data_IF_391734278097
#
_entry.id   IF_391734278097
#
_cell.length_a   1.000
_cell.length_b   1.000
_cell.length_c   1.000
_cell.angle_alpha   90.00
_cell.angle_beta   90.00
_cell.angle_gamma   90.00
#
_symmetry.space_group_name_H-M   'P 1'
#
loop_
_entity.id
_entity.type
_entity.pdbx_description
1 polymer ?
#
# COMPACT_ATOMS: atom_id res chain seq x y z
N UNK A 1 -30.78 52.61 18.98
CA UNK A 1 -30.43 51.13 18.06
C UNK A 1 -30.31 51.18 16.81
N UNK A 2 -28.70 51.64 15.83
CA UNK A 2 -28.65 51.29 14.22
C UNK A 2 -29.41 50.41 13.54
N UNK A 3 -30.65 50.71 12.68
CA UNK A 3 -30.96 49.43 11.91
C UNK A 3 -29.63 49.21 11.03
N UNK A 4 -29.92 47.47 11.09
CA UNK A 4 -28.90 47.00 9.58
C UNK A 4 -29.28 47.52 8.39
N UNK A 5 -27.92 47.57 7.69
CA UNK A 5 -27.75 48.13 6.31
C UNK A 5 -28.42 46.73 5.58
N UNK A 6 -29.09 47.09 4.50
CA UNK A 6 -29.68 45.98 3.62
C UNK A 6 -28.21 45.34 3.21
N UNK A 7 -27.54 45.51 3.34
CA UNK A 7 -26.05 44.82 2.83
C UNK A 7 -25.81 43.62 4.04
N UNK A 8 -25.80 44.07 5.46
CA UNK A 8 -25.94 43.41 6.61
C UNK A 8 -26.51 41.91 6.40
N UNK A 9 -28.26 42.24 5.98
CA UNK A 9 -29.16 41.42 6.51
C UNK A 9 -28.94 40.44 4.97
N UNK A 10 -28.67 40.80 3.61
CA UNK A 10 -28.34 40.02 2.51
C UNK A 10 -27.17 39.21 2.85
N UNK A 11 -26.23 39.39 3.54
CA UNK A 11 -24.96 38.83 4.12
C UNK A 11 -25.41 37.64 4.68
N UNK A 12 -26.16 38.55 6.16
CA UNK A 12 -26.82 36.87 7.32
C UNK A 12 -27.66 36.23 6.59
N UNK A 13 -28.51 36.98 5.77
CA UNK A 13 -29.21 35.46 4.73
C UNK A 13 -28.37 34.52 3.97
N UNK A 14 -27.62 35.16 3.28
CA UNK A 14 -26.97 33.81 2.58
C UNK A 14 -25.97 32.79 3.61
N UNK A 15 -25.62 33.66 4.34
CA UNK A 15 -24.51 32.68 5.74
C UNK A 15 -25.76 31.80 6.21
N UNK A 16 -26.71 32.16 6.54
CA UNK A 16 -27.52 31.34 6.65
C UNK A 16 -28.15 29.66 6.06
N UNK A 17 -28.74 30.67 4.57
CA UNK A 17 -29.00 29.62 3.73
C UNK A 17 -27.22 28.95 3.12
N UNK A 18 -26.64 28.96 3.19
CA UNK A 18 -25.11 27.70 3.22
C UNK A 18 -25.05 26.88 4.29
N UNK A 19 -25.23 28.04 5.63
CA UNK A 19 -25.15 26.97 6.66
C UNK A 19 -26.30 25.85 6.66
N UNK A 20 -27.15 26.04 6.31
CA UNK A 20 -28.58 25.18 6.21
C UNK A 20 -28.03 24.35 5.37
N UNK A 21 -27.94 24.62 3.89
CA UNK A 21 -27.73 23.66 2.98
C UNK A 21 -26.33 22.64 3.23
N UNK A 22 -25.17 23.19 4.02
CA UNK A 22 -24.65 22.39 4.23
C UNK A 22 -24.78 21.04 5.52
N UNK A 23 -25.56 21.85 6.12
CA UNK A 23 -26.07 21.08 7.75
C UNK A 23 -26.51 20.16 7.31
N UNK A 24 -27.58 20.73 5.95
CA UNK A 24 -28.68 19.22 5.80
C UNK A 24 -27.90 18.29 4.74
N UNK A 25 -26.66 18.73 3.83
CA UNK A 25 -26.00 17.74 2.88
C UNK A 25 -25.48 16.66 3.95
N UNK A 26 -24.79 17.52 5.15
CA UNK A 26 -23.99 16.59 6.32
C UNK A 26 -24.64 15.63 6.66
N UNK A 27 -25.83 16.03 6.79
CA UNK A 27 -27.46 14.84 7.83
C UNK A 27 -27.35 14.08 6.84
N UNK A 28 -27.67 14.36 5.46
CA UNK A 28 -28.13 13.16 4.37
C UNK A 28 -27.19 12.35 4.35
N UNK A 29 -26.03 12.93 4.15
CA UNK A 29 -24.79 11.99 3.53
C UNK A 29 -24.44 11.01 4.72
N UNK A 30 -24.34 11.80 6.02
CA UNK A 30 -24.39 10.58 7.21
C UNK A 30 -25.26 9.74 7.39
N UNK A 31 -26.66 9.95 7.47
CA UNK A 31 -27.60 8.97 7.25
C UNK A 31 -27.82 8.11 6.05
N UNK A 32 -27.21 8.07 4.63
CA UNK A 32 -26.90 7.29 4.01
C UNK A 32 -25.73 6.16 4.16
N UNK A 33 -24.68 7.13 4.72
CA UNK A 33 -23.57 6.04 4.94
C UNK A 33 -24.16 5.35 6.04
N UNK A 34 -24.54 5.69 6.79
CA UNK A 34 -25.58 4.83 8.27
C UNK A 34 -26.47 3.83 7.70
N UNK A 35 -26.85 4.05 6.64
CA UNK A 35 -28.13 2.72 6.41
C UNK A 35 -27.13 2.22 4.86
N UNK A 36 -26.40 2.41 4.76
CA UNK A 36 -25.32 1.55 3.97
C UNK A 36 -24.49 0.49 4.69
N UNK A 37 -23.96 1.31 5.91
CA UNK A 37 -23.08 0.34 6.77
C UNK A 37 -24.38 -0.90 7.10
N UNK A 38 -25.64 -0.50 7.67
CA UNK A 38 -26.64 -1.21 8.46
C UNK A 38 -27.07 -2.35 7.28
N UNK A 39 -26.97 -1.78 6.81
CA UNK A 39 -27.59 -2.45 5.06
C UNK A 39 -26.38 -3.90 4.82
N UNK A 40 -25.43 -3.32 4.91
CA UNK A 40 -24.05 -4.36 4.50
C UNK A 40 -24.29 -5.94 4.68
N UNK A 41 -24.17 -7.11 3.94
CA UNK A 41 -24.36 -8.31 4.30
C UNK A 41 -23.25 -8.78 5.80
N UNK A 42 -23.80 -9.23 6.69
CA UNK A 42 -23.01 -9.51 7.16
C UNK A 42 -21.65 -10.68 6.67
N UNK A 43 -20.91 -10.49 7.29
CA UNK A 43 -19.33 -11.31 6.84
C UNK A 43 -19.28 -12.23 8.16
N UNK A 44 -19.50 -13.28 7.35
CA UNK A 44 -19.11 -14.81 7.56
C UNK A 44 -17.56 -14.38 8.48
N UNK A 45 -17.96 -14.55 10.18
CA UNK A 45 -16.64 -14.96 11.03
C UNK A 45 -16.09 -15.98 11.76
N UNK A 46 -14.78 -15.97 12.50
CA UNK A 46 -14.87 -16.92 13.22
C UNK A 46 -13.54 -16.19 13.91
N UNK A 47 -12.85 -17.20 14.91
CA UNK A 47 -12.09 -17.00 16.00
C UNK A 47 -10.85 -16.59 15.77
N UNK A 48 -10.43 -15.39 16.24
CA UNK A 48 -9.15 -15.14 15.86
C UNK A 48 -7.70 -16.05 16.34
N UNK A 49 -7.80 -15.97 17.41
CA UNK A 49 -6.54 -17.04 18.07
C UNK A 49 -6.89 -18.51 17.15
N UNK A 50 -7.57 -19.14 16.53
CA UNK A 50 -7.94 -20.44 15.73
C UNK A 50 -7.25 -19.93 13.90
N UNK A 51 -7.84 -18.25 13.91
CA UNK A 51 -7.40 -18.41 12.34
C UNK A 51 -5.86 -18.14 12.30
N UNK A 52 -4.97 -17.90 13.23
CA UNK A 52 -3.42 -16.96 13.34
C UNK A 52 -3.12 -18.76 14.32
N UNK A 53 -3.58 -19.76 14.19
CA UNK A 53 -2.84 -20.91 14.76
C UNK A 53 -2.34 -21.87 13.65
N UNK A 54 -2.68 -21.29 12.50
CA UNK A 54 -2.34 -22.30 11.08
C UNK A 54 -1.85 -21.26 10.08
N UNK A 55 -0.93 -21.56 8.87
CA UNK A 55 -0.58 -20.62 7.36
C UNK A 55 -1.59 -19.68 7.34
N UNK A 56 -1.98 -18.11 7.42
CA UNK A 56 -2.68 -17.63 7.10
C UNK A 56 -2.60 -16.36 6.39
N UNK A 57 -3.17 -15.27 6.14
CA UNK A 57 -2.95 -13.96 5.33
C UNK A 57 -3.87 -13.20 6.35
N UNK A 58 -2.67 -12.25 6.64
CA UNK A 58 -3.44 -10.74 7.19
C UNK A 58 -3.46 -10.08 6.12
N UNK A 59 -4.82 -9.12 6.26
CA UNK A 59 -5.67 -8.01 5.25
C UNK A 59 -5.97 -6.80 5.79
N UNK A 60 -6.28 -6.20 5.02
CA UNK A 60 -6.88 -5.11 5.42
C UNK A 60 -8.65 -5.36 4.89
N UNK A 61 -9.65 -4.94 5.66
CA UNK A 61 -10.84 -5.78 5.27
C UNK A 61 -11.76 -4.12 4.77
N UNK A 62 -12.33 -4.91 3.34
CA UNK A 62 -12.54 -3.40 2.09
C UNK A 62 -14.20 -3.96 2.35
N UNK A 63 -14.72 -5.29 2.40
CA UNK A 63 -16.20 -5.14 2.59
C UNK A 63 -16.98 -4.09 2.90
N UNK A 64 -17.97 -3.35 2.34
CA UNK A 64 -18.85 -2.34 3.28
C UNK A 64 -19.25 -2.89 4.44
N UNK A 65 -19.55 -2.07 5.51
CA UNK A 65 -19.78 -2.62 7.01
C UNK A 65 -19.12 -2.23 7.98
N UNK A 66 -19.66 -2.75 9.10
CA UNK A 66 -18.68 -1.91 10.65
C UNK A 66 -17.23 -2.27 10.59
N UNK A 67 -16.92 -3.80 9.58
CA UNK A 67 -15.12 -3.99 9.85
C UNK A 67 -14.51 -3.58 8.55
N UNK A 68 -14.78 -2.19 8.27
CA UNK A 68 -14.15 -2.00 6.78
C UNK A 68 -13.21 -0.99 6.93
N UNK A 69 -11.96 -1.76 6.91
CA UNK A 69 -10.97 -0.70 7.32
C UNK A 69 -10.25 -1.46 8.26
N UNK A 70 -10.79 -2.63 9.01
CA UNK A 70 -9.90 -3.47 9.88
C UNK A 70 -9.00 -4.60 9.66
N UNK A 71 -8.02 -4.62 10.30
CA UNK A 71 -7.16 -6.51 9.96
C UNK A 71 -8.35 -7.35 10.40
N UNK A 72 -7.77 -7.76 9.24
CA UNK A 72 -8.46 -9.31 9.40
C UNK A 72 -7.72 -10.25 8.82
N UNK A 73 -8.17 -11.64 9.11
CA UNK A 73 -7.26 -12.77 8.85
C UNK A 73 -8.28 -13.94 8.47
N UNK A 74 -7.50 -14.82 7.56
CA UNK A 74 -7.72 -16.17 6.83
C UNK A 74 -7.47 -17.17 6.61
N UNK A 75 -7.69 -18.04 7.34
CA UNK A 75 -6.33 -19.48 6.98
C UNK A 75 -6.25 -19.63 5.17
N UNK A 76 -4.59 -20.02 5.21
CA UNK A 76 -4.29 -20.42 3.49
C UNK A 76 -5.26 -21.02 3.24
N UNK A 77 -6.20 -22.11 4.61
CA UNK A 77 -6.44 -23.47 3.70
C UNK A 77 -8.37 -23.05 2.87
N UNK A 78 -8.09 -21.61 3.77
CA UNK A 78 -9.76 -21.28 3.08
C UNK A 78 -10.05 -19.72 3.08
N UNK A 79 -9.11 -19.15 2.17
CA UNK A 79 -8.98 -18.04 1.92
C UNK A 79 -9.92 -17.01 1.08
N UNK A 80 -11.03 -18.02 0.71
CA UNK A 80 -12.32 -17.18 0.80
C UNK A 80 -13.51 -17.37 1.78
N UNK A 81 -13.07 -18.02 2.79
CA UNK A 81 -13.83 -18.73 4.17
C UNK A 81 -14.26 -17.24 5.04
N UNK A 82 -14.94 -17.86 6.21
CA UNK A 82 -14.50 -17.08 7.14
C UNK A 82 -13.88 -16.34 7.91
N UNK A 83 -13.81 -15.07 7.71
CA UNK A 83 -12.60 -14.27 8.17
C UNK A 83 -12.64 -13.83 9.99
N UNK A 84 -11.43 -13.62 10.42
CA UNK A 84 -11.08 -13.50 12.00
C UNK A 84 -10.78 -11.72 11.85
N UNK A 85 -11.04 -11.19 12.99
CA UNK A 85 -11.22 -9.51 12.65
C UNK A 85 -10.06 -9.40 13.98
N UNK A 86 -9.00 -7.99 14.27
CA UNK A 86 -8.27 -7.77 15.11
C UNK A 86 -8.91 -6.79 15.56
N UNK A 87 -8.77 -5.98 16.53
CA UNK A 87 -9.03 -4.79 17.19
C UNK A 87 -8.03 -4.07 16.89
N UNK A 88 -7.64 -3.72 15.05
CA UNK A 88 -6.89 -2.62 14.71
C UNK A 88 -7.41 -2.45 13.59
N UNK A 89 -7.08 -1.58 12.95
CA UNK A 89 -7.76 -0.94 12.06
C UNK A 89 -6.44 0.00 11.52
N UNK A 90 -6.10 -0.08 9.75
CA UNK A 90 -5.01 0.22 8.74
C UNK A 90 -5.38 0.57 8.22
N UNK A 91 -5.08 1.42 7.17
CA UNK A 91 -5.33 2.01 5.28
C UNK A 91 -4.11 0.83 5.22
N UNK A 92 -2.74 0.72 5.24
CA UNK A 92 -2.04 0.25 4.57
C UNK A 92 -1.54 -1.03 5.84
N UNK A 93 -0.96 -1.94 5.52
CA UNK A 93 -0.49 -3.06 6.59
C UNK A 93 0.51 -3.57 6.12
N UNK A 94 1.54 -4.87 6.84
CA UNK A 94 2.29 -5.70 6.28
C UNK A 94 3.03 -6.64 7.34
N UNK A 95 2.67 -7.55 7.40
CA UNK A 95 2.76 -8.39 8.86
C UNK A 95 4.22 -9.67 8.58
N UNK A 96 5.10 -9.45 9.37
CA UNK A 96 5.90 -11.22 9.17
C UNK A 96 5.84 -11.44 10.45
N UNK A 97 5.86 -13.00 10.82
CA UNK A 97 5.98 -13.52 12.07
C UNK A 97 4.86 -12.95 13.12
N UNK A 98 5.33 -12.21 14.27
CA UNK A 98 4.28 -11.81 15.42
C UNK A 98 4.58 -10.09 15.09
N UNK A 99 4.91 -9.37 13.78
CA UNK A 99 4.77 -8.09 13.61
C UNK A 99 4.49 -7.69 12.59
N UNK A 100 3.86 -6.57 12.75
CA UNK A 100 2.98 -5.95 12.13
C UNK A 100 3.50 -4.39 11.67
N UNK A 101 3.29 -3.99 10.67
CA UNK A 101 3.21 -2.63 10.36
C UNK A 101 1.97 -1.81 10.01
N UNK A 102 1.25 -0.92 10.40
CA UNK A 102 -0.18 -0.41 10.16
C UNK A 102 0.03 1.22 10.18
N UNK A 103 -0.18 1.28 8.53
CA UNK A 103 0.06 2.80 8.36
C UNK A 103 -1.72 3.67 8.38
N UNK A 104 -1.29 4.67 8.96
CA UNK A 104 -2.74 5.23 9.62
C UNK A 104 -2.94 6.24 9.06
N UNK A 105 -3.88 6.75 9.04
CA UNK A 105 -4.73 7.81 8.41
C UNK A 105 -5.67 8.32 9.56
N UNK A 106 -4.69 9.35 10.34
CA UNK A 106 -5.69 9.69 11.73
C UNK A 106 -6.54 10.84 11.36
N UNK A 107 -7.61 10.85 11.47
CA UNK A 107 -8.61 12.42 11.03
C UNK A 107 -8.99 12.45 12.51
N UNK A 108 -8.95 13.86 12.13
CA UNK A 108 -9.07 14.70 13.43
C UNK A 108 -9.48 16.18 13.13
N UNK A 109 -9.22 17.07 13.78
CA UNK A 109 -9.29 18.49 13.59
C UNK A 109 -8.51 18.91 11.87
N UNK A 110 -6.95 18.20 12.75
CA UNK A 110 -5.69 18.47 11.32
C UNK A 110 -5.73 16.63 11.34
N UNK A 111 -5.60 16.37 9.52
CA UNK A 111 -5.28 15.15 9.27
C UNK A 111 -4.02 15.05 9.91
N UNK A 112 -3.46 13.63 10.55
CA UNK A 112 -2.08 13.16 10.67
C UNK A 112 -2.11 11.93 9.66
N UNK A 113 -0.61 11.34 9.65
CA UNK A 113 -0.50 10.13 9.04
C UNK A 113 0.26 9.28 10.15
N UNK A 114 0.67 8.25 10.36
CA UNK A 114 1.28 7.54 11.32
C UNK A 114 1.28 6.15 10.69
N UNK A 115 2.55 5.85 11.35
CA UNK A 115 2.79 4.37 11.12
C UNK A 115 2.84 3.58 12.82
N UNK A 116 2.11 2.63 13.13
CA UNK A 116 2.14 1.95 14.42
C UNK A 116 2.75 0.65 13.90
N UNK A 117 3.67 0.11 14.73
CA UNK A 117 3.76 -1.65 15.18
C UNK A 117 3.34 -1.69 16.04
N UNK A 118 2.64 -3.31 15.75
CA UNK A 118 1.91 -4.13 16.44
C UNK A 118 2.34 -5.27 16.65
N UNK A 119 2.47 -5.54 17.83
CA UNK A 119 2.59 -7.22 18.25
C UNK A 119 1.78 -7.62 18.02
N UNK A 120 2.15 -9.21 18.23
CA UNK A 120 1.28 -10.48 18.03
C UNK A 120 0.01 -10.33 18.87
N UNK A 121 -0.48 -9.47 19.93
CA UNK A 121 -1.56 -9.27 20.51
C UNK A 121 -2.07 -8.03 19.90
N UNK A 122 -1.84 -7.84 18.67
CA UNK A 122 -2.37 -6.34 18.16
C UNK A 122 -2.03 -4.81 18.79
N UNK A 123 -1.24 -5.08 20.10
CA UNK A 123 -1.14 -3.58 20.65
C UNK A 123 0.18 -3.23 20.13
N UNK A 124 0.14 -1.72 20.27
CA UNK A 124 1.16 -0.78 19.41
C UNK A 124 2.28 -1.32 20.64
N UNK A 125 3.58 -1.43 19.53
CA UNK A 125 4.67 -1.17 20.19
C UNK A 125 5.82 -0.36 20.19
N UNK A 126 5.53 0.35 18.88
CA UNK A 126 6.36 1.65 18.11
C UNK A 126 5.42 2.58 17.60
N UNK A 127 5.48 3.89 17.19
CA UNK A 127 4.69 4.56 16.73
C UNK A 127 5.21 6.30 16.01
N UNK A 128 5.47 6.26 14.89
CA UNK A 128 6.12 7.30 14.48
C UNK A 128 5.27 8.32 13.24
N UNK A 129 5.83 9.68 13.03
CA UNK A 129 4.67 10.01 11.66
C UNK A 129 5.05 9.41 10.66
N UNK A 130 3.95 9.45 10.17
CA UNK A 130 4.57 9.06 8.31
C UNK A 130 4.26 10.47 7.52
N UNK A 131 5.13 10.91 6.97
CA UNK A 131 4.84 12.37 6.28
C UNK A 131 3.59 12.87 5.14
N UNK A 132 3.14 12.08 4.72
CA UNK A 132 2.09 12.17 4.02
C UNK A 132 0.82 10.50 3.47
N UNK A 133 0.67 10.50 2.79
CA UNK A 133 -0.72 9.65 3.02
C UNK A 133 0.07 8.09 1.91
N UNK A 134 -0.85 7.20 3.34
CA UNK A 134 -0.18 5.72 2.80
C UNK A 134 -0.20 5.20 2.21
N UNK A 135 1.13 5.14 1.31
CA UNK A 135 1.46 3.98 -0.39
C UNK A 135 1.46 2.70 -0.01
N UNK A 136 2.84 2.21 0.86
CA UNK A 136 2.68 0.86 1.15
C UNK A 136 3.60 0.54 2.07
N UNK A 137 4.12 -0.78 3.00
CA UNK A 137 4.93 -0.79 3.86
C UNK A 137 5.42 -2.22 3.60
N UNK A 138 6.63 -2.51 3.55
CA UNK A 138 7.25 -3.60 4.12
C UNK A 138 8.25 -3.88 5.53
N UNK A 139 7.79 -5.21 5.84
CA UNK A 139 9.12 -5.84 6.62
C UNK A 139 10.27 -6.60 6.69
N UNK A 140 11.18 -6.83 7.01
CA UNK A 140 12.54 -7.55 6.78
C UNK A 140 11.72 -9.02 7.36
N UNK A 141 12.35 -9.72 6.85
CA UNK A 141 11.96 -11.42 7.22
C UNK A 141 12.00 -11.86 8.44
N UNK A 142 13.75 -11.10 9.53
CA UNK A 142 13.43 -11.32 10.61
C UNK A 142 12.77 -10.67 11.53
N UNK A 143 11.90 -9.32 11.01
CA UNK A 143 10.75 -8.50 11.75
C UNK A 143 11.75 -7.28 12.09
N UNK A 144 12.74 -7.25 12.11
CA UNK A 144 13.51 -6.11 12.24
C UNK A 144 13.63 -4.49 12.06
N UNK A 145 13.37 -4.69 10.67
CA UNK A 145 13.51 -3.73 9.81
C UNK A 145 12.00 -3.54 9.10
N UNK A 146 11.26 -2.19 9.26
CA UNK A 146 10.37 -1.46 8.50
C UNK A 146 10.44 -0.37 7.59
N UNK A 147 10.02 -0.75 6.45
CA UNK A 147 9.75 0.05 5.26
C UNK A 147 8.56 0.87 5.17
N UNK A 148 8.73 1.74 5.09
CA UNK A 148 7.32 2.88 4.86
C UNK A 148 7.25 3.75 3.39
N UNK A 149 6.30 3.71 2.47
CA UNK A 149 6.26 4.92 1.57
C UNK A 149 5.05 5.54 1.63
N UNK A 150 4.85 6.55 1.92
CA UNK A 150 4.05 7.46 1.63
C UNK A 150 3.76 8.57 0.54
N UNK A 151 3.13 9.32 0.37
CA UNK A 151 2.57 9.94 -1.14
C UNK A 151 2.51 11.79 -0.31
N UNK A 152 4.16 12.36 -0.76
CA UNK A 152 4.06 13.85 -0.04
C UNK A 152 3.25 14.72 -1.16
N UNK A 153 3.25 15.86 -0.72
CA UNK A 153 2.84 17.17 -1.57
C UNK A 153 4.07 18.01 -0.76
N UNK A 154 4.18 19.01 -1.76
CA UNK A 154 5.16 20.25 -1.32
C UNK A 154 6.86 20.14 -1.92
N UNK A 155 6.75 18.85 -2.22
CA UNK A 155 8.58 18.81 -2.95
C UNK A 155 8.50 19.49 -3.86
N UNK A 156 9.86 20.27 -4.51
CA UNK A 156 9.67 20.75 -5.83
C UNK A 156 9.64 20.04 -6.90
N UNK A 157 9.45 18.44 -6.53
CA UNK A 157 9.21 17.85 -7.98
C UNK A 157 8.01 17.61 -8.46
N UNK A 158 6.68 18.16 -7.11
CA UNK A 158 5.31 17.84 -7.31
C UNK A 158 4.49 18.80 -8.43
N UNK A 159 5.26 19.72 -9.53
CA UNK A 159 4.53 20.18 -10.77
C UNK A 159 4.04 19.21 -11.73
N UNK A 160 4.46 18.12 -11.59
CA UNK A 160 3.43 16.77 -12.90
C UNK A 160 4.16 15.88 -12.62
N UNK A 161 3.48 15.17 -11.27
CA UNK A 161 3.70 13.85 -11.18
C UNK A 161 3.12 13.39 -9.59
N UNK A 162 3.54 12.52 -8.94
CA UNK A 162 3.02 12.06 -7.41
C UNK A 162 4.32 12.16 -7.04
N UNK A 163 4.78 12.73 -5.73
CA UNK A 163 6.48 12.39 -4.83
C UNK A 163 5.90 11.39 -3.58
N UNK A 164 6.64 10.74 -3.39
CA UNK A 164 6.88 10.01 -2.25
C UNK A 164 8.29 10.20 -1.49
N UNK A 165 8.01 9.81 -0.61
CA UNK A 165 8.90 9.58 0.51
C UNK A 165 9.30 8.12 1.02
N UNK A 166 10.28 7.72 1.19
CA UNK A 166 10.36 6.27 1.46
C UNK A 166 11.41 6.21 2.45
N UNK A 167 10.92 5.92 4.34
CA UNK A 167 11.58 5.70 5.12
C UNK A 167 11.95 4.56 5.46
N UNK A 168 12.86 4.00 6.20
CA UNK A 168 13.70 2.72 6.85
C UNK A 168 13.44 3.14 8.42
N UNK A 169 12.84 2.23 9.19
CA UNK A 169 13.14 2.12 10.75
C UNK A 169 13.28 0.64 11.37
N UNK A 170 13.98 0.90 12.50
CA UNK A 170 13.86 -0.26 13.56
C UNK A 170 12.43 -0.67 13.45
N UNK A 171 12.29 -1.78 14.05
CA UNK A 171 10.68 -2.36 14.63
C UNK A 171 10.44 -1.66 15.78
N UNK A 172 11.53 -0.98 16.67
CA UNK A 172 11.64 -0.35 18.30
C UNK A 172 11.48 0.90 17.48
N UNK A 173 10.94 1.64 16.41
CA UNK A 173 10.79 2.89 16.20
C UNK A 173 12.56 3.64 16.14
N UNK A 174 13.84 3.27 16.14
CA UNK A 174 14.77 3.80 15.47
C UNK A 174 14.36 4.16 14.51
N UNK A 175 14.92 5.52 13.72
CA UNK A 175 14.74 5.89 12.43
C UNK A 175 16.26 5.81 11.68
N UNK A 176 16.20 4.99 10.86
CA UNK A 176 17.45 4.48 9.70
C UNK A 176 17.33 5.62 8.42
N UNK A 177 16.37 6.49 8.76
CA UNK A 177 16.28 7.45 7.43
C UNK A 177 15.79 7.35 5.91
N UNK A 178 15.77 8.61 5.70
CA UNK A 178 14.89 8.48 3.81
C UNK A 178 16.25 7.91 2.85
N UNK A 179 15.42 7.07 2.10
CA UNK A 179 16.10 6.78 0.94
C UNK A 179 16.55 7.95 -0.19
N UNK A 180 16.18 8.78 0.09
CA UNK A 180 16.32 10.07 -0.62
C UNK A 180 17.82 10.32 -0.43
N UNK A 181 17.93 9.87 0.82
CA UNK A 181 19.65 10.43 1.59
C UNK A 181 20.58 8.97 1.58
N UNK A 182 20.56 7.87 0.50
CA UNK A 182 21.18 6.98 -0.51
C UNK A 182 22.16 7.38 -1.24
N UNK A 183 23.28 7.25 -1.26
CA UNK A 183 23.95 7.03 -3.16
C UNK A 183 23.45 6.15 -3.67
N UNK A 184 23.07 7.09 -4.74
CA UNK A 184 22.18 6.32 -5.85
C UNK A 184 23.29 6.10 -6.87
N UNK A 185 23.75 5.03 -8.13
CA UNK A 185 24.73 4.91 -8.90
C UNK A 185 23.95 4.28 -10.00
N UNK A 186 23.40 4.88 -11.47
CA UNK A 186 23.16 4.58 -12.31
C UNK A 186 23.74 4.14 -13.43
N UNK A 187 23.86 2.95 -14.10
CA UNK A 187 24.79 2.64 -15.32
C UNK A 187 26.20 2.60 -14.99
N UNK A 188 27.06 2.55 -13.37
CA UNK A 188 27.85 2.67 -13.08
C UNK A 188 28.65 4.07 -12.52
N UNK A 189 27.85 4.79 -11.96
CA UNK A 189 28.00 6.24 -11.70
C UNK A 189 26.98 6.90 -11.15
N UNK A 190 27.93 8.02 -10.39
CA UNK A 190 26.68 7.94 -9.22
C UNK A 190 25.49 8.88 -10.06
N UNK A 191 24.46 9.11 -9.55
CA UNK A 191 23.28 9.76 -9.65
C UNK A 191 22.83 10.84 -9.08
N UNK A 192 22.85 12.04 -9.20
CA UNK A 192 22.43 12.85 -8.04
C UNK A 192 21.48 13.95 -8.37
N UNK A 193 20.70 13.90 -9.40
CA UNK A 193 19.57 14.56 -9.96
C UNK A 193 18.27 15.22 -8.64
N UNK A 194 18.40 16.13 -8.29
CA UNK A 194 17.18 16.45 -7.16
C UNK A 194 16.05 16.28 -7.17
N UNK A 195 15.36 15.55 -8.57
CA UNK A 195 14.45 15.32 -8.55
C UNK A 195 13.79 13.54 -8.44
N UNK A 196 14.93 12.68 -8.02
CA UNK A 196 14.74 11.30 -7.41
C UNK A 196 13.49 11.08 -6.63
N UNK A 197 13.12 10.38 -6.54
CA UNK A 197 11.63 9.88 -6.07
C UNK A 197 12.19 7.99 -6.10
N UNK A 198 11.72 7.45 -4.93
CA UNK A 198 11.92 6.16 -4.54
C UNK A 198 10.51 5.85 -3.63
N UNK A 199 10.39 3.97 -4.33
CA UNK A 199 9.37 3.39 -3.41
C UNK A 199 9.69 1.87 -3.49
N UNK A 200 8.34 1.34 -2.97
CA UNK A 200 8.33 0.16 -3.44
C UNK A 200 9.52 -1.02 -2.93
N UNK A 201 9.39 -0.75 -1.38
CA UNK A 201 10.65 -1.63 -0.75
C UNK A 201 10.43 -3.04 -0.56
N UNK A 202 11.46 -4.23 -0.69
CA UNK A 202 11.01 -5.22 -0.41
C UNK A 202 12.08 -6.13 -0.35
N UNK A 203 12.21 -6.13 1.14
CA UNK A 203 13.45 -6.44 2.17
C UNK A 203 14.08 -8.62 1.75
N UNK A 204 15.12 -8.36 1.64
CA UNK A 204 15.93 -9.90 0.81
C UNK A 204 16.57 -10.24 2.30
N UNK A 205 16.92 -9.24 2.94
CA UNK A 205 17.44 -9.90 4.61
C UNK A 205 17.31 -8.22 5.60
N UNK A 206 17.97 -8.30 6.29
CA UNK A 206 17.81 -7.24 7.37
C UNK A 206 18.90 -6.28 6.71
N UNK A 207 19.43 -6.37 5.58
CA UNK A 207 20.34 -5.49 5.32
C UNK A 207 19.56 -5.00 3.48
N UNK A 208 20.15 -5.99 2.80
CA UNK A 208 19.52 -5.85 1.27
C UNK A 208 17.92 -6.26 1.26
N UNK A 209 17.96 -4.72 0.30
CA UNK A 209 16.49 -4.97 -0.54
C UNK A 209 16.16 -4.32 -2.11
N UNK A 210 15.52 -4.40 -2.60
CA UNK A 210 14.79 -4.43 -3.37
C UNK A 210 14.00 -2.89 -3.25
N UNK A 211 14.27 -2.15 -4.41
CA UNK A 211 12.83 -0.86 -4.90
C UNK A 211 12.84 -0.23 -6.11
N UNK A 212 12.08 0.74 -6.05
CA UNK A 212 12.25 1.72 -7.36
C UNK A 212 12.63 2.91 -6.67
N UNK A 213 13.42 3.39 -8.23
CA UNK A 213 13.39 4.53 -8.26
C UNK A 213 13.50 5.31 -9.92
N UNK A 214 12.85 6.82 -9.47
CA UNK A 214 12.53 7.28 -10.87
C UNK A 214 13.26 8.61 -10.73
N UNK A 215 13.47 9.44 -11.46
CA UNK A 215 13.60 10.38 -12.19
C UNK A 215 13.03 11.16 -13.42
N UNK A 216 11.96 12.30 -13.12
CA UNK A 216 11.60 13.03 -14.20
C UNK A 216 12.47 13.45 -15.57
N UNK A 217 13.14 13.72 -14.80
CA UNK A 217 14.36 14.81 -15.65
C UNK A 217 15.12 13.59 -16.94
N UNK A 218 15.31 12.60 -16.41
CA UNK A 218 15.96 11.48 -16.92
C UNK A 218 14.58 10.67 -17.59
N UNK A 219 13.66 10.81 -17.37
CA UNK A 219 12.13 10.32 -18.29
C UNK A 219 12.55 8.64 -17.67
N UNK A 220 13.04 7.99 -16.54
CA UNK A 220 13.47 6.94 -16.62
C UNK A 220 13.08 6.40 -15.07
N UNK A 221 12.68 5.32 -15.15
CA UNK A 221 12.49 4.47 -13.66
C UNK A 221 13.29 3.10 -13.64
N UNK A 222 13.89 2.78 -11.85
CA UNK A 222 14.97 2.13 -12.40
C UNK A 222 14.53 0.96 -11.38
N UNK A 223 14.61 -0.81 -11.57
CA UNK A 223 14.94 -1.66 -10.10
C UNK A 223 15.96 -1.67 -9.62
N UNK A 224 16.26 -1.03 -7.97
CA UNK A 224 16.97 -0.48 -7.66
C UNK A 224 17.75 -2.04 -6.58
N UNK A 225 18.93 -2.43 -6.53
CA UNK A 225 19.04 -3.05 -4.96
C UNK A 225 19.50 -2.07 -4.28
N UNK A 226 19.46 -2.47 -3.00
CA UNK A 226 19.63 -1.25 -1.91
C UNK A 226 20.31 -1.99 -0.57
N UNK A 227 21.38 -1.45 0.31
CA UNK A 227 21.90 -1.99 0.79
C UNK A 227 21.49 -0.70 2.35
N UNK A 228 21.05 -1.56 3.47
CA UNK A 228 20.95 -0.53 4.71
C UNK A 228 21.63 -0.52 5.14
N UNK A 229 22.89 -0.61 5.79
CA UNK A 229 23.98 -0.48 6.59
C UNK A 229 25.49 0.21 5.51
N UNK A 230 25.10 0.07 4.22
CA UNK A 230 25.56 0.87 3.58
C UNK A 230 25.36 2.35 3.00
N UNK A 231 23.72 2.54 2.68
CA UNK A 231 23.29 3.38 2.09
C UNK A 231 23.52 3.83 1.12
N UNK A 232 23.07 2.57 0.03
CA UNK A 232 23.99 2.39 -0.92
C UNK A 232 22.43 2.08 -1.64
N UNK A 233 22.21 2.74 -3.18
CA UNK A 233 21.45 2.10 -3.82
C UNK A 233 21.93 1.61 -5.30
N UNK A 234 21.80 0.47 -5.67
CA UNK A 234 21.99 0.55 -7.42
C UNK A 234 21.44 0.06 -8.22
N UNK A 235 20.89 0.77 -9.48
CA UNK A 235 20.14 0.66 -10.70
C UNK A 235 20.91 -0.92 -11.49
N UNK A 236 19.87 -1.63 -11.62
CA UNK A 236 20.66 -3.03 -12.35
C UNK A 236 19.19 -3.04 -13.74
N UNK A 237 18.28 -2.44 -13.67
CA UNK A 237 17.18 -3.13 -14.87
C UNK A 237 16.25 -1.60 -14.60
N UNK A 238 15.95 -1.35 -15.84
CA UNK A 238 15.32 -0.20 -16.05
C UNK A 238 13.32 -0.47 -16.18
N UNK A 239 12.50 0.34 -15.88
CA UNK A 239 11.19 0.36 -16.24
C UNK A 239 9.93 -0.34 -15.63
N UNK A 240 11.15 -0.88 -14.91
CA UNK A 240 10.38 -2.02 -13.34
C UNK A 240 9.81 -0.95 -12.51
N UNK A 241 8.89 -1.12 -11.72
CA UNK A 241 8.15 -0.64 -10.42
C UNK A 241 7.82 -1.20 -9.07
N UNK A 242 7.81 -1.20 -8.19
CA UNK A 242 7.21 -1.76 -6.97
C UNK A 242 7.88 -3.35 -6.61
N UNK A 243 9.38 -3.62 -7.33
CA UNK A 243 9.58 -5.01 -6.80
C UNK A 243 9.22 -5.52 -5.54
N UNK A 244 8.98 -7.27 -5.82
CA UNK A 244 8.65 -8.20 -4.70
C UNK A 244 9.23 -9.28 -4.89
N UNK A 245 10.21 -9.44 -4.03
CA UNK A 245 11.08 -10.78 -3.73
C UNK A 245 10.68 -12.28 -3.67
N UNK A 246 10.69 -12.90 -4.32
CA UNK A 246 10.26 -14.05 -4.23
C UNK A 246 10.46 -14.96 -2.71
N UNK A 247 9.88 -15.83 -2.06
CA UNK A 247 10.41 -16.33 -0.67
C UNK A 247 11.48 -17.17 -0.86
N UNK A 248 11.63 -18.31 -2.11
CA UNK A 248 12.94 -18.66 -2.22
C UNK A 248 14.44 -17.78 -2.89
N UNK A 249 14.07 -16.48 -2.92
CA UNK A 249 14.99 -15.21 -3.56
C UNK A 249 15.36 -15.43 -5.11
N UNK A 250 14.51 -16.19 -5.79
CA UNK A 250 15.00 -16.21 -7.20
C UNK A 250 14.29 -15.79 -7.94
N UNK A 251 13.25 -15.26 -7.96
CA UNK A 251 12.40 -14.53 -8.52
C UNK A 251 12.06 -13.04 -8.47
N UNK A 252 11.83 -11.90 -9.15
CA UNK A 252 11.42 -10.80 -8.29
C UNK A 252 10.46 -10.52 -9.24
N UNK A 253 9.23 -9.98 -8.26
CA UNK A 253 7.85 -9.82 -9.44
C UNK A 253 7.73 -7.96 -9.15
N UNK A 254 7.80 -7.43 -9.90
CA UNK A 254 7.23 -6.13 -10.34
C UNK A 254 6.07 -5.52 -11.46
N UNK A 255 5.94 -4.00 -11.41
CA UNK A 255 4.97 -3.73 -12.25
C UNK A 255 5.65 -2.93 -13.80
N UNK A 256 5.24 -3.56 -14.71
CA UNK A 256 5.93 -2.87 -15.78
C UNK A 256 4.86 -2.30 -16.67
N UNK A 257 5.03 -0.88 -17.52
CA UNK A 257 4.40 -0.40 -18.78
C UNK A 257 5.14 -1.17 -19.85
N UNK A 258 3.93 -1.77 -20.30
CA UNK A 258 4.08 -2.61 -21.25
C UNK A 258 3.43 -1.82 -22.57
N UNK A 259 2.90 -1.07 -22.54
CA UNK A 259 2.20 -0.44 -23.84
C UNK A 259 1.77 1.41 -23.30
N UNK A 260 1.71 2.38 -24.20
CA UNK A 260 0.96 3.46 -23.58
C UNK A 260 -0.58 3.49 -24.75
N UNK A 261 -1.52 3.62 -24.36
CA UNK A 261 -3.02 3.68 -25.01
C UNK A 261 -3.61 5.23 -25.19
N UNK A 262 -3.46 6.01 -25.69
CA UNK A 262 -4.44 7.41 -25.90
C UNK A 262 -3.92 7.97 -24.64
N UNK A 263 -2.98 7.53 -24.12
CA UNK A 263 -1.85 8.46 -23.43
C UNK A 263 -2.10 8.01 -21.70
N UNK A 264 -2.48 7.14 -21.84
CA UNK A 264 -2.81 5.95 -20.38
C UNK A 264 -2.09 4.88 -20.84
N UNK A 265 -0.81 4.88 -19.56
CA UNK A 265 0.00 3.40 -19.43
C UNK A 265 -0.67 2.36 -19.20
N UNK A 266 -0.60 1.11 -19.64
CA UNK A 266 -1.16 -0.13 -19.81
C UNK A 266 0.03 -0.74 -19.17
N UNK A 267 -0.34 -1.48 -17.60
CA UNK A 267 0.50 -2.46 -17.09
C UNK A 267 0.39 -3.76 -17.01
N UNK A 268 1.51 -4.47 -16.64
CA UNK A 268 1.35 -6.01 -16.68
C UNK A 268 2.76 -6.41 -15.30
N UNK A 269 2.41 -7.62 -14.91
CA UNK A 269 3.34 -7.83 -14.06
C UNK A 269 4.32 -8.82 -14.55
N UNK A 270 5.54 -8.51 -14.48
CA UNK A 270 6.95 -9.11 -14.69
C UNK A 270 7.49 -9.97 -13.70
N UNK A 271 8.12 -10.84 -14.44
CA UNK A 271 8.84 -11.53 -13.30
C UNK A 271 10.20 -12.40 -13.72
N UNK A 272 11.38 -11.69 -13.20
CA UNK A 272 12.23 -11.93 -13.51
C UNK A 272 13.13 -12.83 -12.30
N UNK A 273 13.80 -13.81 -13.42
CA UNK A 273 14.59 -14.59 -12.74
C UNK A 273 15.53 -14.27 -12.88
N UNK A 274 16.46 -14.52 -11.34
CA UNK A 274 17.68 -13.47 -11.19
C UNK A 274 18.85 -14.37 -11.36
N UNK A 275 18.73 -15.79 -11.43
CA UNK A 275 19.81 -16.67 -12.04
C UNK A 275 20.62 -15.99 -13.44
N UNK A 276 19.29 -15.90 -14.56
CA UNK A 276 19.62 -15.44 -15.62
C UNK A 276 19.12 -14.74 -16.37
N UNK A 277 18.80 -13.65 -15.44
CA UNK A 277 17.81 -12.13 -16.23
C UNK A 277 16.80 -12.08 -17.44
N UNK A 278 15.78 -13.88 -16.78
CA UNK A 278 15.06 -13.98 -18.21
C UNK A 278 13.62 -13.33 -17.13
N UNK A 279 13.29 -12.54 -18.15
CA UNK A 279 11.78 -11.54 -18.23
C UNK A 279 10.81 -12.59 -18.36
N UNK A 280 9.82 -12.63 -18.01
CA UNK A 280 8.30 -13.15 -18.34
C UNK A 280 7.15 -12.23 -17.80
N UNK A 281 6.03 -11.85 -18.94
CA UNK A 281 4.92 -10.97 -18.72
C UNK A 281 4.04 -11.95 -18.17
N UNK A 282 3.07 -11.02 -17.66
CA UNK A 282 1.77 -11.49 -17.02
C UNK A 282 0.56 -10.66 -17.34
N UNK A 283 -0.14 -10.52 -18.45
CA UNK A 283 -1.12 -9.51 -18.77
C UNK A 283 -2.41 -9.77 -17.73
N UNK A 284 -2.31 -8.71 -17.08
CA UNK A 284 -3.74 -7.86 -16.17
C UNK A 284 -3.94 -7.20 -16.52
N UNK A 285 -5.28 -7.32 -17.24
CA UNK A 285 -5.98 -6.15 -17.90
C UNK A 285 -6.75 -5.28 -16.95
N UNK A 286 -6.76 -4.98 -15.49
CA UNK A 286 -7.10 -4.18 -14.79
C UNK A 286 -6.50 -3.87 -13.95
N UNK A 287 -5.74 -2.26 -14.01
CA UNK A 287 -5.08 -1.91 -12.87
C UNK A 287 -4.61 -2.09 -11.59
N UNK A 288 -3.28 -2.46 -11.72
CA UNK A 288 -2.12 -2.83 -11.01
C UNK A 288 -1.55 -2.12 -9.71
N UNK A 289 -2.14 -1.75 -8.85
CA UNK A 289 -1.65 -0.28 -8.15
C UNK A 289 -0.97 -1.12 -6.71
N UNK A 290 -1.67 -1.97 -6.64
CA UNK A 290 -1.21 -2.93 -4.93
C UNK A 290 0.27 -3.21 -5.24
N UNK A 291 1.10 -3.37 -3.99
CA UNK A 291 2.71 -4.24 -4.43
C UNK A 291 1.91 -5.94 -4.27
N UNK A 292 3.22 -6.30 -4.76
CA UNK A 292 2.46 -7.89 -5.39
C UNK A 292 3.24 -8.56 -3.62
N UNK A 293 2.55 -9.52 -3.21
CA UNK A 293 2.77 -10.56 -2.42
C UNK A 293 2.99 -12.26 -3.15
N UNK A 294 3.93 -12.40 -2.04
CA UNK A 294 4.48 -13.95 -2.39
C UNK A 294 2.99 -14.98 -1.70
N UNK A 295 2.77 -15.37 -2.35
CA UNK A 295 1.76 -17.51 -1.44
C UNK A 295 2.65 -18.20 -1.39
N UNK A 296 3.61 -18.34 -2.25
CA UNK A 296 5.04 -19.08 -2.38
C UNK A 296 5.41 -18.92 -3.64
N UNK A 297 6.47 -19.71 -3.64
CA UNK A 297 7.47 -19.69 -5.01
C UNK A 297 7.10 -19.46 -6.20
N UNK A 298 5.83 -19.67 -6.36
CA UNK A 298 4.93 -19.90 -7.70
C UNK A 298 4.19 -19.20 -8.00
N UNK A 299 3.61 -18.37 -7.13
CA UNK A 299 1.79 -17.99 -6.70
C UNK A 299 2.34 -16.55 -6.51
N UNK A 300 1.99 -15.60 -7.15
CA UNK A 300 1.42 -14.33 -6.69
C UNK A 300 0.75 -13.80 -6.20
N UNK A 301 0.42 -12.95 -5.46
CA UNK A 301 -0.81 -12.19 -4.57
C UNK A 301 -0.91 -10.70 -5.07
N UNK A 302 -1.83 -9.83 -5.03
CA UNK A 302 -1.81 -8.33 -5.29
C UNK A 302 -3.61 -8.15 -5.34
N UNK A 303 -3.86 -6.76 -4.93
CA UNK A 303 -4.72 -6.39 -4.49
C UNK A 303 -5.42 -5.48 -5.93
N UNK A 304 -6.88 -5.60 -6.05
CA UNK A 304 -7.48 -4.86 -7.31
C UNK A 304 -8.67 -4.39 -7.02
N UNK A 305 -8.69 -3.24 -7.44
CA UNK A 305 -10.28 -2.42 -7.14
C UNK A 305 -11.53 -2.48 -7.81
N UNK A 306 -12.52 -3.37 -7.22
CA UNK A 306 -14.27 -3.84 -8.24
C UNK A 306 -14.28 -2.50 -8.85
N UNK A 307 -14.77 -2.38 -10.13
CA UNK A 307 -14.92 -1.15 -10.86
C UNK A 307 -16.39 -0.91 -11.07
N UNK A 308 -17.37 -1.88 -10.38
CA UNK A 308 -18.71 -1.88 -10.25
C UNK A 308 -19.11 -1.41 -8.64
N UNK A 309 -17.77 -1.44 -7.57
CA UNK A 309 -18.39 -0.99 -6.45
C UNK A 309 -17.01 -0.44 -5.57
N UNK A 310 -17.29 1.17 -5.87
CA UNK A 310 -15.69 1.94 -5.82
C UNK A 310 -15.54 1.40 -3.83
N UNK A 311 -14.28 1.71 -3.31
CA UNK A 311 -13.79 1.28 -2.17
C UNK A 311 -13.32 -0.07 -1.92
N UNK A 312 -14.42 -1.26 -2.70
CA UNK A 312 -14.66 -2.34 -2.36
C UNK A 312 -13.03 -2.84 -3.18
N UNK A 313 -12.18 -3.55 -3.06
CA UNK A 313 -11.14 -4.36 -3.35
C UNK A 313 -10.83 -5.67 -3.52
N UNK A 314 -10.86 -6.65 -4.11
CA UNK A 314 -10.41 -8.21 -3.84
C UNK A 314 -8.87 -8.64 -3.99
N UNK A 315 -8.02 -9.58 -3.10
CA UNK A 315 -6.86 -9.89 -3.59
C UNK A 315 -7.02 -11.01 -4.26
N UNK A 316 -5.86 -10.98 -5.39
CA UNK A 316 -5.72 -11.84 -6.79
C UNK A 316 -4.94 -12.75 -6.92
N UNK A 317 -4.67 -14.16 -7.04
CA UNK A 317 -3.57 -14.92 -7.19
C UNK A 317 -3.55 -14.81 -8.85
N UNK A 318 -2.67 -14.92 -8.89
CA UNK A 318 -1.39 -15.59 -10.39
C UNK A 318 -0.54 -16.80 -10.29
N UNK A 319 -0.35 -17.75 -10.95
CA UNK A 319 0.06 -19.11 -10.85
C UNK A 319 1.08 -18.52 -12.18
N UNK A 320 2.42 -18.10 -11.74
CA UNK A 320 3.73 -18.00 -12.69
C UNK A 320 4.12 -19.17 -13.03
N UNK A 321 4.09 -20.44 -12.57
CA UNK A 321 4.63 -21.62 -13.07
C UNK A 321 4.27 -22.22 -14.20
N UNK A 322 2.70 -21.55 -14.77
CA UNK A 322 1.49 -22.29 -15.67
C UNK A 322 1.77 -21.10 -16.84
N UNK A 323 2.34 -22.00 -17.67
CA UNK A 323 2.38 -20.44 -19.17
C UNK A 323 0.61 -20.49 -19.64
N UNK A 324 -0.28 -18.37 -19.64
CA UNK A 324 -1.17 -18.49 -19.97
C UNK A 324 -1.95 -18.49 -18.52
N UNK A 325 -1.47 -19.15 -17.26
CA UNK A 325 -2.79 -18.75 -16.24
C UNK A 325 -3.25 -17.75 -16.36
N UNK A 326 -4.24 -17.74 -15.64
CA UNK A 326 -5.44 -16.89 -15.31
C UNK A 326 -5.60 -16.55 -14.31
N UNK A 327 -5.92 -14.55 -13.99
CA UNK A 327 -5.71 -14.08 -12.32
C UNK A 327 -7.16 -14.61 -12.23
N UNK A 328 -7.21 -15.12 -10.79
CA UNK A 328 -8.68 -15.99 -10.28
C UNK A 328 -8.96 -14.86 -8.99
N UNK A 329 -9.90 -14.47 -8.27
CA UNK A 329 -10.09 -13.83 -6.59
C UNK A 329 -9.15 -15.10 -5.83
N UNK A 330 -8.92 -14.63 -4.52
CA UNK A 330 -8.34 -15.01 -3.94
C UNK A 330 -8.75 -15.37 -2.55
N UNK A 331 -8.75 -13.93 -2.41
CA UNK A 331 -9.92 -13.35 -1.34
C UNK A 331 -10.56 -12.20 -1.54
N UNK A 332 -12.07 -12.34 -1.69
CA UNK A 332 -13.00 -11.32 -1.75
C UNK A 332 -12.99 -10.31 -0.89
N UNK A 333 -12.90 -8.91 -0.63
CA UNK A 333 -12.67 -7.72 -0.24
C UNK A 333 -12.04 -7.59 1.16
N UNK A 334 -10.86 -7.62 0.32
CA UNK A 334 -9.33 -7.39 0.80
C UNK A 334 -8.74 -6.39 0.30
N UNK A 335 -7.69 -6.22 1.27
CA UNK A 335 -6.23 -5.55 0.59
C UNK A 335 -5.44 -5.15 1.30
N UNK A 336 -3.78 -5.31 0.96
CA UNK A 336 -2.50 -5.21 1.40
C UNK A 336 -2.65 -6.67 2.20
N UNK A 337 -2.43 -7.81 1.01
CA UNK A 337 -2.45 -8.59 1.44
C UNK A 337 -0.74 -9.26 2.33
N UNK A 338 -0.78 -9.95 3.40
CA UNK A 338 0.77 -10.43 4.10
C UNK A 338 0.71 -11.81 4.59
N UNK A 339 1.27 -12.84 3.82
CA UNK A 339 1.38 -14.25 4.16
C UNK A 339 1.96 -14.06 5.18
N UNK A 340 1.56 -15.39 6.38
CA UNK A 340 2.33 -15.60 7.53
C UNK A 340 2.38 -17.16 8.00
N UNK A 341 3.37 -17.66 7.11
CA UNK A 341 3.79 -19.20 7.65
C UNK A 341 4.21 -19.79 8.88
#
# INVERSE_FOLDING_TARGET
MRRPTPRLVALVAVVLVVTAGVGWYVVRAAGSQRHQVASAPSVASTDLASALATPHVVFRSTLPGPQYGQVAVVPLAAPAGPRAFADAACDRLYTVGSTTSCLRIVRGVATRYETDVLDSSWRTTATWPLPGIPSRSRISPDGSLVATTAFVTGHSYAQVGFSTETTIHKADGTDLGSLEDYALTVDGKPYTASDRNFWGVSFVDDDTFYATGASQSANATWLLKGSVSARTLTAFRSGGECPSISPDRAHLAYKKVVRTDAGQKVWAYAVLTLANGTETLYDVTAGCDDQIEWLDDTTILYGMARADEPGTTDVWSLDISTPGAKPRVFIPGAWSPAVVR
#
